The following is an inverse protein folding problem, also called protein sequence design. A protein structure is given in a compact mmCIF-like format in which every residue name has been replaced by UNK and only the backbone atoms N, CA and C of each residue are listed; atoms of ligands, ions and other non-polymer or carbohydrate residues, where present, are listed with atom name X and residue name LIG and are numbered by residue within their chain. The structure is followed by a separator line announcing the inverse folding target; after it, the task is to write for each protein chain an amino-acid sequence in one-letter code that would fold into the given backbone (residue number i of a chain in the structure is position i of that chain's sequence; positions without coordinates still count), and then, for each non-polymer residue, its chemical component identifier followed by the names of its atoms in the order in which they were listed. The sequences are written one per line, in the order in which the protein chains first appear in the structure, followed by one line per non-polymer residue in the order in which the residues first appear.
data_IF_421409515283
#
_entry.id   IF_421409515283
#
_cell.length_a   1.000
_cell.length_b   1.000
_cell.length_c   1.000
_cell.angle_alpha   90.00
_cell.angle_beta   90.00
_cell.angle_gamma   90.00
#
_symmetry.space_group_name_H-M   'P 1'
#
loop_
_entity.id
_entity.type
_entity.pdbx_description
1 polymer ?
#
# COMPACT_ATOMS: atom_id res chain seq x y z
N UNK A 1 5.06 -5.99 12.62
CA UNK A 1 4.62 -5.88 12.74
C UNK A 1 3.64 -5.36 11.06
N UNK A 2 4.06 -4.12 10.43
CA UNK A 2 3.35 -3.68 9.76
C UNK A 2 4.33 -4.16 8.23
N UNK A 3 6.00 -3.98 8.41
CA UNK A 3 6.51 -4.67 7.64
C UNK A 3 6.31 -6.28 6.93
N UNK A 4 5.86 -7.19 8.10
CA UNK A 4 5.27 -8.94 7.73
C UNK A 4 4.48 -8.86 7.06
N UNK A 5 3.66 -8.02 7.39
CA UNK A 5 1.98 -8.16 6.78
C UNK A 5 1.84 -8.10 5.11
N UNK A 6 2.79 -7.02 4.95
CA UNK A 6 3.03 -7.00 3.57
C UNK A 6 3.63 -7.83 2.43
N UNK A 7 4.96 -8.40 3.63
CA UNK A 7 5.48 -9.61 2.87
C UNK A 7 4.03 -11.03 2.38
N UNK A 8 3.54 -10.99 3.60
CA UNK A 8 2.78 -11.96 3.78
C UNK A 8 1.69 -11.53 2.37
N UNK A 9 1.09 -10.48 2.18
CA UNK A 9 0.58 -10.46 0.99
C UNK A 9 0.90 -10.48 -0.86
N UNK A 10 2.24 -10.43 -0.49
CA UNK A 10 3.17 -11.02 -1.80
C UNK A 10 2.48 -12.36 -2.14
N UNK A 11 3.28 -12.74 -1.13
CA UNK A 11 3.32 -14.42 -0.95
C UNK A 11 1.79 -14.94 -1.64
N UNK A 12 0.93 -14.11 -0.33
CA UNK A 12 -0.43 -15.05 -0.43
C UNK A 12 -1.40 -14.44 -1.95
N UNK A 13 -1.01 -13.60 -2.83
CA UNK A 13 -1.71 -13.16 -3.61
C UNK A 13 -2.21 -11.80 -3.07
N UNK A 14 -1.91 -10.83 -3.93
CA UNK A 14 -1.81 -9.06 -3.77
C UNK A 14 -3.17 -8.99 -3.09
N UNK A 15 -4.22 -9.35 -2.87
CA UNK A 15 -5.55 -8.83 -2.19
C UNK A 15 -5.66 -10.24 -0.80
N UNK A 16 -5.19 -9.71 0.52
CA UNK A 16 -5.64 -10.69 1.90
C UNK A 16 -7.18 -10.16 1.38
N UNK A 17 -7.82 -11.17 0.98
CA UNK A 17 -9.85 -11.39 1.21
C UNK A 17 -9.75 -10.29 2.26
N UNK A 18 -9.76 -8.48 2.04
CA UNK A 18 -10.39 -7.98 3.47
C UNK A 18 -11.81 -8.03 3.23
N UNK A 19 -12.28 -8.54 5.34
CA UNK A 19 -14.15 -8.36 5.25
C UNK A 19 -14.84 -7.40 4.91
N UNK A 20 -15.85 -7.34 3.59
CA UNK A 20 -16.42 -6.26 3.54
C UNK A 20 -17.18 -5.35 4.29
N UNK A 21 -17.14 -6.05 5.79
CA UNK A 21 -18.06 -5.45 6.78
C UNK A 21 -17.24 -4.13 7.94
N UNK A 22 -16.18 -4.17 7.82
CA UNK A 22 -14.91 -3.06 8.20
C UNK A 22 -14.68 -2.19 7.26
N UNK A 23 -15.06 -2.53 6.10
CA UNK A 23 -14.14 -1.00 5.35
C UNK A 23 -15.15 -1.16 4.62
N UNK A 24 -15.37 0.49 4.14
CA UNK A 24 -16.17 1.34 3.59
C UNK A 24 -15.60 0.44 2.15
N UNK A 25 -16.93 0.75 1.04
CA UNK A 25 -16.57 0.38 -0.54
C UNK A 25 -16.01 1.93 -1.02
N UNK A 26 -15.16 1.53 -2.42
CA UNK A 26 -14.69 2.44 -3.05
C UNK A 26 -13.37 3.39 -1.82
N UNK A 27 -13.14 2.76 -0.89
CA UNK A 27 -12.18 3.77 0.00
C UNK A 27 -10.68 3.17 -0.53
N UNK A 28 -9.97 3.16 -1.36
CA UNK A 28 -8.52 3.57 -1.88
C UNK A 28 -7.52 4.26 -0.96
N UNK A 29 -8.15 5.46 -0.37
CA UNK A 29 -7.44 6.57 -0.09
C UNK A 29 -7.08 6.05 1.87
N UNK A 30 -8.45 4.89 1.93
CA UNK A 30 -7.94 4.43 2.97
C UNK A 30 -7.35 3.38 3.86
N UNK A 31 -6.25 2.94 2.77
CA UNK A 31 -5.23 1.78 3.14
C UNK A 31 -3.74 2.34 3.27
N UNK A 32 -3.39 2.64 4.65
CA UNK A 32 -1.94 2.49 4.81
C UNK A 32 -1.13 2.15 3.72
N UNK A 33 -1.24 1.19 2.76
CA UNK A 33 -0.49 0.71 1.60
C UNK A 33 -0.60 1.66 0.48
N UNK A 34 -1.50 2.68 0.17
CA UNK A 34 -1.94 2.43 -0.95
C UNK A 34 -1.07 3.64 -2.11
N UNK A 35 -0.71 4.93 -1.48
CA UNK A 35 -0.61 5.66 -2.24
C UNK A 35 1.46 5.65 -2.35
N UNK A 36 1.84 6.48 -1.02
CA UNK A 36 3.23 6.77 -1.19
C UNK A 36 3.86 5.02 -1.35
N UNK A 37 3.67 4.12 -0.55
CA UNK A 37 4.68 3.14 -0.88
C UNK A 37 4.15 2.45 -2.26
N UNK A 38 3.19 1.88 -2.48
CA UNK A 38 2.54 1.81 -3.79
C UNK A 38 3.41 2.22 -4.99
N UNK A 39 3.35 3.73 -4.79
CA UNK A 39 4.39 4.79 -5.96
C UNK A 39 5.72 3.51 -6.31
N UNK A 40 6.49 3.56 -5.24
CA UNK A 40 7.97 3.14 -5.02
C UNK A 40 7.63 1.95 -5.38
N UNK A 41 7.14 0.84 -4.68
CA UNK A 41 7.21 -0.48 -5.54
C UNK A 41 6.91 -0.23 -6.44
N UNK A 42 6.11 0.18 -7.31
CA UNK A 42 5.76 0.19 -8.85
C UNK A 42 6.74 0.43 -9.73
N UNK A 43 7.59 1.85 -9.22
CA UNK A 43 8.63 2.36 -9.88
C UNK A 43 9.67 1.02 -9.75
N UNK A 44 10.02 0.68 -8.77
CA UNK A 44 11.71 -0.17 -8.60
C UNK A 44 11.25 -1.60 -8.63
N UNK A 45 9.93 -1.87 -8.79
CA UNK A 45 9.52 -3.52 -9.18
C UNK A 45 9.24 -3.65 -10.66
N UNK A 46 8.57 -2.60 -11.10
CA UNK A 46 8.09 -2.87 -12.26
C UNK A 46 9.03 -1.77 -13.61
N UNK A 47 10.18 -1.29 -13.05
CA UNK A 47 11.30 -0.67 -14.23
C UNK A 47 11.24 -1.90 -15.31
N UNK A 48 11.31 -2.99 -15.47
CA UNK A 48 11.44 -3.81 -16.39
C UNK A 48 10.32 -4.70 -16.43
N UNK A 49 10.01 -5.33 -17.40
CA UNK A 49 8.72 -6.66 -18.20
C UNK A 49 9.28 -7.51 -17.28
N UNK A 50 8.46 -8.22 -16.39
CA UNK A 50 8.71 -9.51 -16.09
C UNK A 50 8.55 -10.83 -16.80
N UNK A 51 8.99 -11.70 -16.68
CA UNK A 51 8.61 -13.62 -17.58
C UNK A 51 7.59 -13.88 -16.63
N UNK A 52 7.35 -13.90 -15.64
CA UNK A 52 6.07 -14.68 -14.74
C UNK A 52 6.45 -14.01 -13.98
N UNK A 53 5.01 -14.00 -13.26
CA UNK A 53 4.02 -13.88 -11.83
C UNK A 53 5.48 -14.15 -10.89
N UNK A 54 5.85 -15.24 -10.64
CA UNK A 54 7.35 -15.37 -9.56
C UNK A 54 8.20 -14.18 -9.48
N UNK A 55 8.95 -13.73 -10.62
CA UNK A 55 9.50 -13.02 -11.16
C UNK A 55 9.36 -11.77 -10.38
N UNK A 56 8.15 -11.32 -10.78
CA UNK A 56 6.98 -10.18 -10.37
C UNK A 56 7.41 -9.61 -8.70
N UNK A 57 7.24 -11.02 -8.30
CA UNK A 57 6.91 -11.36 -6.79
C UNK A 57 8.00 -10.77 -6.08
N UNK A 58 9.12 -11.72 -6.55
CA UNK A 58 10.67 -11.82 -6.60
C UNK A 58 11.27 -10.32 -6.32
N UNK A 59 11.19 -9.46 -7.49
CA UNK A 59 10.94 -8.39 -7.33
C UNK A 59 9.87 -7.03 -6.70
N UNK A 60 8.96 -7.44 -6.02
CA UNK A 60 7.97 -6.54 -5.11
C UNK A 60 9.17 -6.70 -3.89
N UNK A 61 9.02 -8.18 -3.53
CA UNK A 61 10.26 -8.64 -1.97
C UNK A 61 11.02 -7.53 -1.99
N UNK A 62 11.97 -7.74 -3.36
CA UNK A 62 13.44 -6.83 -3.15
C UNK A 62 13.16 -5.37 -3.04
N UNK A 63 12.18 -4.87 -3.74
CA UNK A 63 11.96 -3.98 -3.84
C UNK A 63 11.55 -3.18 -2.26
N UNK A 64 10.40 -4.14 -1.64
CA UNK A 64 9.77 -3.83 0.19
C UNK A 64 10.97 -4.04 0.99
N UNK A 65 11.79 -4.61 0.36
CA UNK A 65 13.20 -4.84 1.51
C UNK A 65 14.18 -3.69 1.53
N UNK A 66 13.83 -3.01 0.38
CA UNK A 66 15.21 -1.77 0.08
C UNK A 66 14.09 -0.67 0.62
N UNK A 67 13.36 -0.67 0.63
CA UNK A 67 12.24 0.74 1.34
C UNK A 67 13.53 1.09 3.06
N UNK A 68 13.32 2.28 2.78
CA UNK A 68 14.26 2.28 4.35
C UNK A 68 12.77 2.53 5.42
N UNK A 69 13.09 2.15 6.74
CA UNK A 69 12.16 1.85 7.69
C UNK A 69 11.33 3.35 7.98
N UNK A 70 12.05 4.83 8.13
CA UNK A 70 11.82 6.00 8.40
C UNK A 70 10.29 5.98 7.15
N UNK A 71 10.74 5.57 5.94
CA UNK A 71 9.52 5.71 4.56
C UNK A 71 8.05 5.04 5.31
N UNK A 72 8.79 3.96 5.69
CA UNK A 72 7.33 3.07 6.04
C UNK A 72 6.88 3.88 7.70
N UNK A 73 7.61 4.71 8.26
CA UNK A 73 7.35 4.77 9.80
C UNK A 73 6.05 6.13 9.02
N UNK A 74 7.04 7.42 8.22
CA UNK A 74 6.37 8.12 7.69
C UNK A 74 4.31 8.08 6.91
N UNK A 75 4.70 6.36 6.51
CA UNK A 75 3.55 6.68 5.55
C UNK A 75 2.83 6.24 6.73
N UNK A 76 2.98 5.46 8.07
CA UNK A 76 2.53 5.02 9.03
C UNK A 76 1.34 6.09 9.70
N UNK A 77 2.77 7.05 9.87
CA UNK A 77 2.04 8.26 10.63
C UNK A 77 1.66 9.47 10.16
N UNK A 78 1.61 9.11 8.39
CA UNK A 78 0.71 10.14 7.86
C UNK A 78 -0.61 9.20 7.70
N UNK A 79 -1.44 7.99 8.48
CA UNK A 79 -2.50 7.48 7.97
C UNK A 79 -3.72 8.31 8.99
N UNK A 80 -3.60 8.61 10.13
CA UNK A 80 -4.64 9.05 11.21
C UNK A 80 -4.75 10.53 10.77
N UNK A 81 -4.31 11.18 9.59
CA UNK A 81 -3.94 12.35 8.76
C UNK A 81 -4.92 12.31 7.77
N UNK A 82 -4.51 11.55 6.54
CA UNK A 82 -5.70 10.87 6.04
C UNK A 82 -7.38 10.53 6.52
N UNK A 83 -7.24 10.07 7.63
CA UNK A 83 -8.34 9.60 8.19
C UNK A 83 -8.80 10.36 8.35
N UNK A 84 -8.58 11.82 9.02
CA UNK A 84 -9.35 13.04 9.54
C UNK A 84 -9.40 13.46 8.61
N UNK A 85 -8.72 13.86 7.27
CA UNK A 85 -9.50 14.34 5.85
C UNK A 85 -10.34 13.84 5.09
N UNK A 86 -10.50 12.50 5.39
CA UNK A 86 -11.82 12.09 4.61
C UNK A 86 -12.57 11.99 5.70
N UNK A 87 -12.70 12.18 7.05
CA UNK A 87 -14.28 12.62 8.03
C UNK A 87 -14.27 14.05 7.81
N UNK A 88 -13.64 14.63 7.79
CA UNK A 88 -13.38 16.35 7.28
C UNK A 88 -14.25 16.71 5.80
N UNK A 89 -13.73 15.20 4.49
CA UNK A 89 -14.69 15.50 3.60
C UNK A 89 -15.96 14.49 3.30
N UNK A 90 -16.32 14.33 4.73
CA UNK A 90 -17.56 13.19 4.93
C UNK A 90 -17.59 11.95 3.85
N UNK A 91 -16.28 10.92 3.94
CA UNK A 91 -16.29 10.59 2.94
C UNK A 91 -16.03 11.08 1.12
N UNK A 92 -15.90 12.11 1.33
CA UNK A 92 -15.81 12.72 -0.10
C UNK A 92 -13.80 12.80 -0.49
N UNK A 93 -13.63 12.49 -1.80
CA UNK A 93 -12.63 12.76 -2.13
C UNK A 93 -11.55 14.17 -2.26
N UNK A 94 -10.55 14.00 -1.22
CA UNK A 94 -9.84 14.98 -1.04
C UNK A 94 -8.51 15.02 -1.26
N UNK A 95 -7.91 14.69 -2.08
CA UNK A 95 -6.48 14.56 -2.93
C UNK A 95 -6.52 15.84 -3.85
N UNK A 96 -7.36 16.63 -4.09
CA UNK A 96 -7.35 17.81 -4.64
C UNK A 96 -7.42 19.00 -4.16
N UNK A 97 -5.84 19.37 -3.80
CA UNK A 97 -6.76 21.09 -3.45
C UNK A 97 -4.71 21.43 -3.58
#
# INVERSE_FOLDING_TARGET
MVRDIFLECIEVGISPKRNNKEWPPNSPDLCVENFSLWSILENEACSKPHQSIEALKKSLVKAWNAIPQEVIDRAVDDFPKRLKKCIDAQGGHFENK
#
